data_IF_592391746770
#
_entry.id   IF_592391746770
#
_cell.length_a   1.000
_cell.length_b   1.000
_cell.length_c   1.000
_cell.angle_alpha   90.00
_cell.angle_beta   90.00
_cell.angle_gamma   90.00
#
_symmetry.space_group_name_H-M   'P 1'
#
loop_
_entity.id
_entity.type
_entity.pdbx_description
1 polymer ?
#
# COMPACT_ATOMS: atom_id res chain seq x y z
N UNK A 1 12.22 9.48 -17.99
CA UNK A 1 11.85 10.47 -17.28
C UNK A 1 12.95 10.58 -16.45
N UNK A 2 13.62 12.26 -16.20
CA UNK A 2 15.01 12.41 -15.53
C UNK A 2 14.19 12.11 -14.19
N UNK A 3 15.21 11.84 -13.18
CA UNK A 3 14.88 11.84 -11.59
C UNK A 3 14.32 12.94 -10.87
N UNK A 4 15.05 13.77 -11.17
CA UNK A 4 14.47 15.64 -10.54
C UNK A 4 13.61 15.83 -11.32
N UNK A 5 12.82 15.46 -12.48
CA UNK A 5 11.69 16.00 -12.58
C UNK A 5 10.54 14.74 -11.98
N UNK A 6 11.06 13.52 -12.18
CA UNK A 6 10.11 12.31 -10.87
C UNK A 6 10.09 13.44 -9.03
N UNK A 7 10.71 13.78 -8.83
CA UNK A 7 10.54 14.20 -7.33
C UNK A 7 9.92 15.20 -7.37
N UNK A 8 10.55 16.24 -8.34
CA UNK A 8 9.39 17.49 -8.87
C UNK A 8 7.99 17.14 -8.46
N UNK A 9 7.71 16.26 -9.74
CA UNK A 9 6.24 16.04 -9.60
C UNK A 9 5.73 15.02 -8.12
N UNK A 10 6.19 14.02 -8.02
CA UNK A 10 5.71 13.49 -6.79
C UNK A 10 5.63 14.66 -5.65
N UNK A 11 6.37 15.46 -5.12
CA UNK A 11 6.74 16.78 -4.36
C UNK A 11 5.13 17.51 -4.09
N UNK A 12 4.93 17.62 -5.88
CA UNK A 12 3.77 18.86 -6.60
C UNK A 12 2.43 17.83 -5.75
N UNK A 13 2.32 16.46 -6.11
CA UNK A 13 1.57 15.98 -5.84
C UNK A 13 1.38 15.73 -4.17
N UNK A 14 2.04 15.86 -3.46
CA UNK A 14 1.87 15.46 -2.16
C UNK A 14 1.80 17.19 -1.57
N UNK A 15 2.14 18.18 -2.18
CA UNK A 15 1.36 19.56 -2.20
C UNK A 15 0.15 19.67 -2.38
N UNK A 16 -0.24 19.26 -3.39
CA UNK A 16 -1.50 19.20 -3.43
C UNK A 16 -2.28 18.06 -3.05
N UNK A 17 -1.91 17.09 -2.41
CA UNK A 17 -3.34 16.23 -1.59
C UNK A 17 -3.27 17.12 0.11
N UNK A 18 -1.98 17.39 0.47
CA UNK A 18 -1.87 18.87 1.57
C UNK A 18 -3.09 19.56 1.67
N UNK A 19 -3.35 20.24 0.30
CA UNK A 19 -4.28 21.37 0.03
C UNK A 19 -5.39 20.39 -0.22
N UNK A 20 -5.74 19.46 -0.01
CA UNK A 20 -6.49 18.62 -0.30
C UNK A 20 -7.62 18.59 -2.17
N UNK A 21 -6.52 18.80 -2.24
CA UNK A 21 -6.84 19.12 -3.97
C UNK A 21 -6.61 17.81 -4.77
N UNK A 22 -7.57 16.69 -4.15
CA UNK A 22 -7.74 15.35 -4.42
C UNK A 22 -7.45 15.00 -6.22
N UNK A 23 -8.54 15.63 -7.03
CA UNK A 23 -8.30 15.93 -8.53
C UNK A 23 -7.33 15.87 -9.06
N UNK A 24 -6.61 17.27 -8.75
CA UNK A 24 -4.77 17.28 -9.12
C UNK A 24 -4.20 16.39 -9.20
N UNK A 25 -4.36 16.00 -7.53
CA UNK A 25 -2.93 15.05 -6.93
C UNK A 25 -3.17 13.79 -7.94
N UNK A 26 -4.22 13.40 -8.10
CA UNK A 26 -4.38 11.87 -8.64
C UNK A 26 -4.16 11.90 -10.23
N UNK A 27 -4.31 13.14 -11.05
CA UNK A 27 -4.01 13.10 -12.32
C UNK A 27 -2.43 13.59 -12.51
N UNK A 28 -1.72 14.08 -11.58
CA UNK A 28 -0.03 14.20 -11.48
C UNK A 28 0.53 12.30 -11.26
N UNK A 29 -0.28 12.14 -10.06
CA UNK A 29 0.83 10.46 -9.78
C UNK A 29 0.08 9.70 -11.04
N UNK A 30 -1.03 10.17 -11.71
CA UNK A 30 -1.31 9.64 -12.60
C UNK A 30 -0.32 9.31 -14.56
N UNK A 31 -0.28 10.71 -14.34
CA UNK A 31 0.25 11.09 -15.66
C UNK A 31 1.74 10.41 -15.12
N UNK A 32 2.62 10.38 -14.04
CA UNK A 32 3.63 10.10 -13.47
C UNK A 32 3.80 8.45 -13.71
N UNK A 33 2.70 7.61 -13.34
CA UNK A 33 2.39 5.98 -13.38
C UNK A 33 2.41 5.48 -14.67
N UNK A 34 1.97 6.66 -16.24
CA UNK A 34 1.52 6.26 -17.24
C UNK A 34 3.49 6.46 -18.29
N UNK A 35 3.89 6.97 -17.43
CA UNK A 35 6.17 7.84 -17.70
C UNK A 35 6.54 6.30 -17.40
N UNK A 36 7.49 7.04 -17.91
CA UNK A 36 9.31 5.37 -18.09
C UNK A 36 9.50 5.72 -16.55
N UNK A 37 8.87 5.26 -15.55
CA UNK A 37 9.79 5.01 -14.56
C UNK A 37 9.77 3.43 -13.84
N UNK A 38 10.64 3.18 -13.00
CA UNK A 38 11.03 2.05 -12.65
C UNK A 38 9.94 1.23 -12.21
N UNK A 39 10.01 0.04 -12.13
CA UNK A 39 8.60 -0.90 -10.92
C UNK A 39 8.56 -0.40 -9.75
N UNK A 40 9.56 -0.21 -8.89
CA UNK A 40 9.97 0.35 -7.39
C UNK A 40 9.13 1.74 -7.35
N UNK A 41 9.42 2.83 -8.46
CA UNK A 41 8.77 4.01 -8.38
C UNK A 41 7.33 4.00 -8.49
N UNK A 42 6.66 2.86 -9.60
CA UNK A 42 4.97 2.30 -9.95
C UNK A 42 4.61 1.62 -8.94
N UNK A 43 5.40 0.90 -8.18
CA UNK A 43 4.63 0.63 -6.84
C UNK A 43 4.35 1.57 -5.59
N UNK A 44 4.83 2.71 -5.42
CA UNK A 44 5.04 3.96 -4.75
C UNK A 44 4.41 4.89 -5.02
N UNK A 45 3.93 4.95 -6.33
CA UNK A 45 3.10 5.68 -7.29
C UNK A 45 1.63 5.29 -6.63
N UNK A 46 1.31 3.82 -6.44
CA UNK A 46 -0.06 3.08 -6.26
C UNK A 46 -0.18 3.65 -4.65
N UNK A 47 1.11 3.30 -3.97
CA UNK A 47 0.51 3.82 -2.60
C UNK A 47 0.17 5.25 -2.44
N UNK A 48 0.63 6.20 -3.16
CA UNK A 48 0.08 7.57 -3.06
C UNK A 48 -1.06 7.89 -3.62
N UNK A 49 -1.94 6.83 -4.87
CA UNK A 49 -2.73 7.12 -5.23
C UNK A 49 -3.72 6.30 -4.43
N UNK A 50 -3.47 5.59 -4.00
CA UNK A 50 -4.08 4.53 -2.58
C UNK A 50 -4.38 5.49 -1.10
N UNK A 51 -3.48 6.76 -1.03
CA UNK A 51 -3.61 7.50 -0.06
C UNK A 51 -4.89 8.86 -0.81
N UNK A 52 -4.75 9.07 -1.68
CA UNK A 52 -5.73 10.20 -2.25
C UNK A 52 -7.20 9.14 -2.15
N UNK A 53 -7.07 8.21 -2.79
CA UNK A 53 -8.40 7.76 -2.58
C UNK A 53 -8.87 7.41 -1.07
N UNK A 54 -8.23 6.88 -0.01
CA UNK A 54 -8.30 7.12 1.46
C UNK A 54 -8.94 8.32 2.06
N UNK A 55 -8.14 9.32 1.35
CA UNK A 55 -9.11 11.12 2.03
C UNK A 55 -10.23 11.21 0.96
N UNK A 56 -10.53 10.72 -0.02
CA UNK A 56 -11.67 11.09 -0.78
C UNK A 56 -12.75 9.85 0.00
N UNK A 57 -12.39 8.97 1.00
CA UNK A 57 -13.36 7.83 1.26
C UNK A 57 -13.99 6.92 0.16
N UNK A 58 -13.05 6.39 -1.06
CA UNK A 58 -13.59 5.04 -1.92
C UNK A 58 -12.54 3.99 -1.43
N UNK A 59 -12.89 3.16 -0.53
CA UNK A 59 -12.20 2.23 -0.17
C UNK A 59 -12.07 0.84 -1.54
N UNK A 60 -13.03 1.01 -2.27
CA UNK A 60 -12.59 -0.08 -3.47
C UNK A 60 -11.37 0.32 -4.15
N UNK A 61 -11.47 1.84 -4.58
CA UNK A 61 -10.64 2.34 -4.93
C UNK A 61 -9.25 1.98 -4.45
N UNK A 62 -9.11 2.32 -3.04
CA UNK A 62 -7.67 1.95 -2.24
C UNK A 62 -7.60 0.59 -2.37
N UNK A 63 -8.11 -0.77 -2.27
CA UNK A 63 -7.30 -2.01 -2.53
C UNK A 63 -7.38 -2.06 -3.92
N UNK A 64 -7.83 -1.41 -4.85
CA UNK A 64 -7.74 -1.79 -6.19
C UNK A 64 -6.13 -1.29 -6.58
N UNK A 65 -5.32 0.07 -6.08
CA UNK A 65 -4.52 0.49 -6.15
C UNK A 65 -3.47 -0.29 -5.39
N UNK A 66 -3.80 -0.75 -4.01
CA UNK A 66 -3.04 -1.78 -3.24
C UNK A 66 -2.41 -3.14 -4.42
N UNK A 67 -3.28 -3.96 -4.66
CA UNK A 67 -3.30 -4.99 -5.26
C UNK A 67 -2.11 -4.24 -6.65
N UNK A 68 -2.91 -3.56 -7.72
CA UNK A 68 -1.54 -3.39 -8.78
C UNK A 68 -0.08 -2.48 -8.47
N UNK A 69 -0.18 -1.87 -7.09
CA UNK A 69 1.36 -1.73 -6.40
C UNK A 69 1.89 -3.15 -5.90
N UNK A 70 1.21 -3.72 -5.50
CA UNK A 70 1.40 -5.67 -4.97
C UNK A 70 2.32 -5.93 -6.14
N UNK A 71 1.34 -5.99 -7.65
CA UNK A 71 1.94 -6.78 -8.82
C UNK A 71 3.13 -6.08 -9.46
N UNK A 72 3.43 -4.86 -9.45
CA UNK A 72 4.71 -4.42 -9.78
C UNK A 72 5.88 -4.60 -8.27
N UNK A 73 5.71 -4.53 -7.21
CA UNK A 73 6.72 -4.95 -6.70
C UNK A 73 7.19 -6.41 -6.18
N UNK A 74 5.73 -7.45 -6.36
CA UNK A 74 6.55 -8.78 -5.75
C UNK A 74 7.78 -9.28 -6.80
N UNK A 75 7.29 -9.15 -8.19
CA UNK A 75 9.09 -9.96 -8.84
C UNK A 75 9.95 -8.95 -8.21
N UNK A 76 10.02 -7.89 -7.63
CA UNK A 76 11.12 -7.27 -6.99
C UNK A 76 11.43 -8.08 -5.82
N UNK A 77 10.83 -8.74 -5.12
CA UNK A 77 11.12 -9.22 -3.81
C UNK A 77 10.98 -8.42 -2.75
N UNK A 78 9.97 -7.03 -2.71
CA UNK A 78 9.38 -6.26 -1.85
C UNK A 78 8.09 -6.57 -1.65
N UNK A 79 7.55 -5.98 -0.65
CA UNK A 79 6.38 -6.26 0.12
C UNK A 79 5.61 -5.18 1.10
N UNK A 80 6.62 -3.79 0.74
CA UNK A 80 5.86 -2.14 1.14
C UNK A 80 4.33 -2.23 0.97
N UNK A 81 4.13 -2.47 -0.14
CA UNK A 81 3.02 -2.29 -0.42
C UNK A 81 1.89 -3.20 0.09
N UNK A 82 2.25 -4.77 0.38
CA UNK A 82 1.28 -5.82 0.83
C UNK A 82 0.80 -5.61 2.56
N UNK A 83 1.80 -4.62 3.17
CA UNK A 83 1.85 -4.23 4.52
C UNK A 83 0.96 -3.44 4.82
N UNK A 84 1.06 -2.27 3.77
CA UNK A 84 0.16 -1.16 3.90
C UNK A 84 -1.09 -1.56 3.52
N UNK A 85 -1.57 -2.73 2.75
CA UNK A 85 -2.76 -3.48 2.51
C UNK A 85 -3.42 -4.18 3.90
N UNK A 86 -2.44 -4.64 4.20
CA UNK A 86 -3.13 -5.45 5.45
C UNK A 86 -3.09 -4.68 6.63
N UNK A 87 -2.46 -3.66 7.12
CA UNK A 87 -2.70 -2.27 7.86
C UNK A 87 -4.38 -1.98 7.29
N UNK A 88 -4.19 -1.26 6.14
CA UNK A 88 -5.89 -0.95 5.88
C UNK A 88 -6.45 -1.73 6.24
N UNK A 89 -6.49 -3.19 5.68
CA UNK A 89 -7.95 -3.77 5.86
C UNK A 89 -8.06 -4.10 7.85
N UNK A 90 -6.88 -4.07 8.73
CA UNK A 90 -6.86 -3.99 9.91
C UNK A 90 -7.64 -3.15 10.64
N UNK A 91 -7.19 -1.70 9.92
CA UNK A 91 -7.92 -0.22 11.01
C UNK A 91 -9.25 -0.71 10.47
N UNK A 92 -9.73 -1.02 9.25
CA UNK A 92 -11.14 -0.75 8.95
C UNK A 92 -12.35 -2.11 9.52
N UNK A 93 -10.95 -3.01 10.58
CA UNK A 93 -11.76 -4.17 11.19
C UNK A 93 -11.55 -5.36 10.54
N UNK A 94 -11.24 -4.87 9.27
CA UNK A 94 -11.15 -6.41 7.83
C UNK A 94 -9.77 -7.96 9.01
N UNK A 95 -10.02 -7.67 10.14
CA UNK A 95 -8.88 -8.83 10.91
C UNK A 95 -8.87 -9.99 9.40
N UNK A 96 -9.80 -10.66 9.18
CA UNK A 96 -9.69 -11.96 8.53
C UNK A 96 -9.30 -12.17 7.67
N UNK A 97 -9.16 -10.58 7.08
CA UNK A 97 -8.42 -10.23 5.36
C UNK A 97 -7.07 -10.18 5.25
N UNK A 98 -6.74 -9.76 6.44
CA UNK A 98 -5.36 -8.70 6.60
C UNK A 98 -4.54 -9.90 7.09
N UNK A 99 -4.87 -11.07 7.94
CA UNK A 99 -4.15 -12.06 8.18
C UNK A 99 -3.59 -12.85 7.06
N UNK A 100 -4.57 -13.39 5.84
CA UNK A 100 -3.94 -14.00 4.51
C UNK A 100 -2.43 -13.14 4.14
N UNK A 101 -2.55 -12.00 4.23
CA UNK A 101 -1.10 -11.27 3.47
C UNK A 101 -0.26 -11.38 4.82
N UNK A 102 -0.29 -11.30 5.96
CA UNK A 102 1.06 -11.87 6.57
C UNK A 102 1.42 -13.47 6.60
N UNK A 103 0.46 -14.36 6.25
CA UNK A 103 1.04 -15.55 5.99
C UNK A 103 1.47 -15.96 5.05
N UNK A 104 1.24 -15.32 3.65
CA UNK A 104 1.66 -15.06 2.87
C UNK A 104 3.33 -14.55 2.56
N UNK A 105 3.45 -13.54 3.30
CA UNK A 105 4.66 -13.31 3.58
C UNK A 105 5.72 -14.15 4.40
N UNK A 106 4.66 -14.80 5.49
CA UNK A 106 5.50 -15.86 6.59
C UNK A 106 6.50 -16.62 5.56
N UNK A 107 5.85 -17.25 4.26
CA UNK A 107 6.46 -17.96 3.56
C UNK A 107 7.71 -17.57 2.44
N UNK A 108 7.89 -16.32 2.59
CA UNK A 108 8.80 -15.82 1.43
C UNK A 108 9.77 -15.66 2.01
N UNK A 109 11.37 -16.35 1.58
CA UNK A 109 12.26 -16.56 1.68
C UNK A 109 13.29 -15.13 1.60
N UNK A 110 12.65 -13.98 0.85
CA UNK A 110 13.14 -12.37 1.01
C UNK A 110 12.78 -11.52 2.25
N UNK A 111 11.89 -12.02 3.28
CA UNK A 111 11.27 -11.74 4.50
C UNK A 111 12.34 -12.21 5.63
N UNK A 112 12.66 -11.20 5.88
CA UNK A 112 14.01 -11.57 7.47
C UNK A 112 12.75 -12.22 8.66
N UNK A 113 14.01 -13.27 9.38
CA UNK A 113 13.38 -13.36 10.93
C UNK A 113 12.67 -12.66 11.60
N UNK A 114 13.58 -11.39 12.05
CA UNK A 114 12.95 -10.44 12.62
C UNK A 114 11.51 -10.19 11.80
N UNK A 115 11.43 -9.84 11.08
CA UNK A 115 10.09 -9.15 10.25
C UNK A 115 9.01 -10.10 10.40
N UNK A 116 10.09 -11.63 10.10
CA UNK A 116 8.53 -12.68 10.39
C UNK A 116 8.35 -12.89 11.89
N UNK A 117 8.92 -12.79 12.82
CA UNK A 117 8.16 -12.78 14.25
C UNK A 117 7.54 -11.61 14.36
N UNK A 118 7.62 -10.21 13.97
CA UNK A 118 6.73 -9.61 14.48
C UNK A 118 5.68 -9.45 13.07
N UNK A 119 5.28 -10.43 12.35
CA UNK A 119 4.27 -10.71 11.06
C UNK A 119 3.65 -11.64 12.20
N UNK A 120 4.67 -13.14 13.16
CA UNK A 120 3.77 -13.88 13.81
C UNK A 120 2.43 -13.13 14.82
N UNK A 121 3.37 -12.08 15.34
CA UNK A 121 3.04 -11.61 16.55
C UNK A 121 1.78 -10.76 16.07
N UNK A 122 1.30 -9.67 15.04
CA UNK A 122 0.48 -9.27 14.47
C UNK A 122 -0.83 -10.56 14.16
N UNK A 123 -0.18 -11.29 13.21
CA UNK A 123 -1.38 -12.00 13.46
C UNK A 123 -1.81 -12.89 14.62
N UNK A 124 -1.11 -13.08 15.67
CA UNK A 124 -2.10 -13.37 16.50
C UNK A 124 -3.11 -12.48 17.43
N UNK A 125 -2.64 -11.26 17.10
CA UNK A 125 -3.41 -9.79 17.65
C UNK A 125 -4.32 -9.87 16.78
N UNK A 126 -4.19 -9.57 15.58
CA UNK A 126 -5.26 -9.75 14.36
C UNK A 126 -6.90 -10.80 14.71
N UNK A 127 -6.21 -12.18 15.52
CA UNK A 127 -7.01 -13.32 15.14
C UNK A 127 -7.96 -12.84 16.94
N UNK A 128 -7.07 -12.56 18.03
CA UNK A 128 -7.53 -12.25 18.86
C UNK A 128 -8.85 -10.89 18.54
N UNK A 129 -8.65 -9.83 17.81
CA UNK A 129 -9.51 -9.02 17.32
C UNK A 129 -10.83 -9.67 16.74
N UNK A 130 -10.56 -10.56 15.86
CA UNK A 130 -11.27 -11.29 14.85
C UNK A 130 -12.57 -11.98 16.21
N UNK A 131 -11.67 -12.96 17.35
CA UNK A 131 -12.72 -13.65 18.01
C UNK A 131 -13.35 -12.86 18.97
N UNK A 132 -13.06 -11.79 19.65
CA UNK A 132 -13.71 -10.77 19.66
C UNK A 132 -14.42 -9.61 19.46
N UNK A 133 -14.77 -10.04 17.96
CA UNK A 133 -16.15 -9.33 17.35
C UNK A 133 -17.19 -10.59 17.27
N UNK A 134 -16.69 -11.29 17.51
CA UNK A 134 -17.93 -12.14 17.57
C UNK A 134 -18.89 -12.44 18.74
N UNK A 135 -18.48 -11.75 19.88
CA UNK A 135 -19.10 -11.81 20.76
C UNK A 135 -19.69 -10.54 20.90
#
# INVERSE_FOLDING_TARGET
MDYQDYVQLTEKASQLLASSKYKEAEDVLYSLLMSDVSDVDKANLCLQMAIVHDRTGNSEEVLAWYDKGMGYEQPLCRYAVALEKARYLADLGHCTEAVPIYEELLKQAYVGEAEKDNFRKEIRVLLSRAIGQWK
#
